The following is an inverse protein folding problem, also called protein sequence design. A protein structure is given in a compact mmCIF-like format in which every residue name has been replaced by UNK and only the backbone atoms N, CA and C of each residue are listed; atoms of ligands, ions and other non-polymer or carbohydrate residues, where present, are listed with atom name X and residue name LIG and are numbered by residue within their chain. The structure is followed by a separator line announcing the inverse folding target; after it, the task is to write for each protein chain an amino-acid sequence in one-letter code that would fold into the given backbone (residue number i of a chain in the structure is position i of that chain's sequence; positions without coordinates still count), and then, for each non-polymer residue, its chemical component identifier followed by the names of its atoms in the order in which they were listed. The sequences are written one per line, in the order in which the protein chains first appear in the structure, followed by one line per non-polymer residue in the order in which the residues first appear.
data_IF_016716985325
#
_entry.id   IF_016716985325
#
_cell.length_a   1.000
_cell.length_b   1.000
_cell.length_c   1.000
_cell.angle_alpha   90.00
_cell.angle_beta   90.00
_cell.angle_gamma   90.00
#
_symmetry.space_group_name_H-M   'P 1'
#
loop_
_entity.id
_entity.type
_entity.pdbx_description
1 polymer ?
#
# COMPACT_ATOMS: atom_id res chain seq x y z
N UNK A 1 -3.41 13.70 -5.48
CA UNK A 1 -2.84 13.48 -4.93
C UNK A 1 -2.51 11.94 -5.65
N UNK A 2 -1.22 11.73 -5.62
CA UNK A 2 -0.34 10.12 -6.44
C UNK A 2 -0.02 9.13 -5.11
N UNK A 3 -0.11 7.95 -4.90
CA UNK A 3 0.38 7.65 -3.65
C UNK A 3 0.84 5.87 -4.38
N UNK A 4 2.15 5.44 -4.81
CA UNK A 4 2.65 4.55 -5.15
C UNK A 4 3.10 4.64 -7.09
N UNK A 5 3.99 3.83 -7.35
CA UNK A 5 4.41 4.17 -8.71
C UNK A 5 3.97 2.20 -9.24
N UNK A 6 3.35 1.51 -8.49
CA UNK A 6 3.87 -0.34 -8.83
C UNK A 6 4.83 -0.26 -9.02
N UNK A 7 4.58 -1.73 -10.46
CA UNK A 7 5.99 -2.19 -10.70
C UNK A 7 6.44 -1.90 -11.83
N UNK A 8 7.38 -1.75 -12.52
CA UNK A 8 8.02 -1.30 -13.75
C UNK A 8 7.45 -1.69 -14.67
N UNK A 9 6.94 -2.94 -14.95
CA UNK A 9 6.17 -3.96 -16.52
C UNK A 9 4.87 -3.06 -16.38
N UNK A 10 3.97 -3.02 -15.31
CA UNK A 10 3.10 -1.62 -14.85
C UNK A 10 2.94 -0.25 -15.20
N UNK A 11 4.26 0.15 -15.56
CA UNK A 11 4.01 1.81 -15.32
C UNK A 11 4.20 2.13 -16.54
N UNK A 12 4.26 1.42 -18.20
CA UNK A 12 3.53 1.81 -19.20
C UNK A 12 1.25 1.67 -19.59
N UNK A 13 1.20 0.97 -18.35
CA UNK A 13 -0.33 1.07 -18.50
C UNK A 13 -0.68 1.90 -17.40
N UNK A 14 0.12 2.72 -16.62
CA UNK A 14 -0.24 3.50 -15.08
C UNK A 14 -0.38 5.00 -16.25
N UNK A 15 1.26 4.58 -16.78
CA UNK A 15 1.29 6.22 -17.75
C UNK A 15 0.08 6.63 -18.41
N UNK A 16 0.12 5.43 -19.65
CA UNK A 16 -1.10 5.45 -20.59
C UNK A 16 -2.63 5.55 -20.20
N UNK A 17 -2.90 4.72 -18.94
CA UNK A 17 -4.16 4.99 -18.86
C UNK A 17 -4.72 5.67 -17.87
N UNK A 18 -3.43 6.26 -16.87
CA UNK A 18 -4.02 7.48 -15.71
C UNK A 18 -3.15 8.09 -15.98
N UNK A 19 -2.27 8.59 -16.04
CA UNK A 19 -1.29 9.80 -16.40
C UNK A 19 -1.29 10.88 -17.60
N UNK A 20 -1.50 10.24 -18.70
CA UNK A 20 -1.70 10.79 -20.12
C UNK A 20 -2.84 11.93 -20.00
N UNK A 21 -3.42 11.98 -18.62
CA UNK A 21 -4.84 13.01 -18.86
C UNK A 21 -4.09 14.04 -17.97
N UNK A 22 -3.29 13.49 -17.28
CA UNK A 22 -2.13 14.57 -16.14
C UNK A 22 -1.44 15.45 -17.53
N UNK A 23 -1.81 16.38 -17.52
CA UNK A 23 -1.59 17.35 -18.33
C UNK A 23 -1.19 18.78 -17.94
N UNK A 24 -0.04 19.66 -19.05
CA UNK A 24 0.42 21.29 -18.57
C UNK A 24 -1.27 21.55 -17.82
N UNK A 25 -0.58 22.16 -16.52
CA UNK A 25 -1.74 22.37 -15.66
C UNK A 25 -2.15 21.75 -14.41
N UNK A 26 -2.11 20.52 -14.73
CA UNK A 26 -2.79 19.29 -13.50
C UNK A 26 -1.49 19.37 -12.16
N UNK A 27 -1.58 19.96 -11.03
CA UNK A 27 -1.07 19.44 -10.16
C UNK A 27 -1.14 18.90 -8.56
N UNK A 28 -0.12 17.69 -8.96
CA UNK A 28 -0.46 16.84 -7.42
C UNK A 28 0.38 17.63 -6.19
N UNK A 29 -0.70 17.88 -5.19
CA UNK A 29 -0.42 18.53 -3.97
C UNK A 29 0.65 17.39 -3.31
N UNK A 30 0.40 15.97 -3.50
CA UNK A 30 1.14 15.54 -3.02
C UNK A 30 1.29 14.18 -3.81
N UNK A 31 2.80 13.50 -3.65
CA UNK A 31 3.04 12.54 -4.71
C UNK A 31 4.05 11.84 -3.40
N UNK A 32 3.30 10.04 -3.11
CA UNK A 32 3.75 9.33 -1.99
C UNK A 32 4.38 8.10 -2.74
N UNK A 33 5.27 7.76 -2.09
CA UNK A 33 5.95 6.56 -2.08
C UNK A 33 5.81 5.79 -0.78
N UNK A 34 5.30 4.69 -0.69
CA UNK A 34 4.15 4.37 0.90
C UNK A 34 5.65 3.90 1.37
N UNK A 35 6.33 3.02 0.93
CA UNK A 35 7.70 2.28 1.60
C UNK A 35 8.68 2.11 -0.37
N UNK A 36 9.64 1.29 0.72
CA UNK A 36 10.87 0.77 -0.47
C UNK A 36 10.71 -0.84 -1.15
N UNK A 37 9.71 -1.76 -0.97
CA UNK A 37 9.45 -2.52 -2.17
C UNK A 37 9.01 -2.44 -3.57
N UNK A 38 9.64 -3.14 -4.73
CA UNK A 38 10.04 -3.16 -5.60
C UNK A 38 8.62 -2.84 -6.27
N UNK A 39 7.00 -3.54 -6.07
CA UNK A 39 5.81 -2.96 -6.26
C UNK A 39 5.42 -1.45 -5.73
N UNK A 40 5.92 -1.18 -5.07
CA UNK A 40 5.49 0.34 -4.09
C UNK A 40 6.60 1.31 -5.68
N UNK A 41 8.05 1.14 -5.49
CA UNK A 41 8.87 2.25 -5.54
C UNK A 41 8.95 2.18 -7.06
N UNK A 42 9.00 1.13 -8.05
CA UNK A 42 9.48 0.40 -9.31
C UNK A 42 8.64 1.81 -10.33
N UNK A 43 7.77 1.81 -10.59
CA UNK A 43 6.98 2.64 -11.64
C UNK A 43 6.87 4.23 -10.89
N UNK A 44 7.53 4.45 -10.17
CA UNK A 44 8.19 5.89 -9.42
C UNK A 44 9.23 6.54 -9.93
N UNK A 45 10.45 5.03 -10.09
CA UNK A 45 11.59 5.53 -10.61
C UNK A 45 10.94 6.00 -12.07
N UNK A 46 10.48 4.88 -12.59
CA UNK A 46 10.19 5.20 -14.00
C UNK A 46 9.22 6.80 -14.36
N UNK A 47 8.47 6.57 -13.56
CA UNK A 47 7.84 8.36 -13.37
C UNK A 47 9.30 9.68 -13.52
N UNK A 48 9.81 9.49 -12.20
CA UNK A 48 11.02 10.57 -11.84
C UNK A 48 12.08 10.08 -13.38
N UNK A 49 12.21 9.39 -13.96
CA UNK A 49 12.89 9.33 -14.78
C UNK A 49 12.11 9.99 -16.76
N UNK A 50 10.87 10.21 -16.77
CA UNK A 50 9.88 10.49 -17.33
C UNK A 50 10.10 11.99 -18.01
N UNK A 51 10.59 11.87 -18.96
CA UNK A 51 10.89 13.53 -19.22
C UNK A 51 9.66 14.50 -20.10
N UNK A 52 8.74 13.37 -20.25
CA UNK A 52 7.27 14.01 -20.28
C UNK A 52 6.24 13.92 -19.38
N UNK A 53 6.76 13.60 -18.29
CA UNK A 53 5.82 14.24 -16.89
C UNK A 53 5.73 15.57 -16.87
N UNK A 54 4.88 16.25 -17.56
CA UNK A 54 4.47 18.13 -16.94
C UNK A 54 3.74 18.22 -16.00
N UNK A 55 3.54 17.63 -15.00
CA UNK A 55 2.37 17.67 -14.13
C UNK A 55 3.43 18.79 -12.83
N UNK A 56 2.83 19.89 -12.09
CA UNK A 56 3.29 20.31 -10.97
C UNK A 56 3.55 19.55 -9.79
N UNK A 57 4.65 18.79 -8.78
CA UNK A 57 4.69 18.42 -7.96
C UNK A 57 4.47 19.27 -6.64
N UNK A 58 4.07 19.37 -5.51
CA UNK A 58 3.75 20.50 -4.36
C UNK A 58 4.61 19.51 -3.38
N UNK A 59 4.36 18.35 -3.18
CA UNK A 59 5.62 17.70 -1.84
C UNK A 59 5.30 16.33 -2.90
N UNK A 60 6.65 15.95 -2.40
CA UNK A 60 6.77 14.26 -2.43
C UNK A 60 7.11 13.82 -1.27
N UNK A 61 6.58 12.90 -0.48
CA UNK A 61 6.55 12.07 0.59
C UNK A 61 7.42 10.69 0.05
N UNK A 62 8.41 10.27 0.60
CA UNK A 62 9.14 9.40 0.78
C UNK A 62 10.38 9.19 2.15
N UNK A 63 10.18 8.18 2.94
CA UNK A 63 11.30 8.19 3.94
C UNK A 63 12.53 7.34 3.42
N UNK A 64 13.58 7.67 2.64
CA UNK A 64 14.75 7.62 1.99
C UNK A 64 15.75 7.33 3.35
N UNK A 65 16.97 6.87 3.13
CA UNK A 65 17.63 6.44 3.99
C UNK A 65 18.67 7.95 5.04
N UNK A 66 18.44 9.06 4.24
CA UNK A 66 19.13 10.53 4.73
C UNK A 66 17.65 10.93 5.62
N UNK A 67 16.70 10.40 5.74
CA UNK A 67 15.66 10.86 7.06
C UNK A 67 15.67 9.66 8.00
N UNK A 68 16.43 8.77 8.15
CA UNK A 68 16.48 7.48 9.51
C UNK A 68 17.42 7.97 10.69
N UNK A 69 18.51 8.92 10.70
CA UNK A 69 19.26 9.40 11.60
C UNK A 69 19.15 8.04 12.68
N UNK A 70 20.55 7.66 12.69
CA UNK A 70 20.96 6.93 14.03
C UNK A 70 20.50 5.52 14.53
N UNK A 71 20.84 4.47 14.56
CA UNK A 71 21.70 3.20 15.18
C UNK A 71 20.51 1.55 15.45
N UNK A 72 21.28 1.21 14.23
CA UNK A 72 21.03 -0.07 14.03
C UNK A 72 20.11 -1.00 14.41
N UNK A 73 19.76 -2.35 13.61
CA UNK A 73 19.07 -3.59 14.31
C UNK A 73 19.14 -4.75 13.45
N UNK A 74 18.43 -5.82 13.37
CA UNK A 74 19.35 -7.07 12.96
C UNK A 74 18.34 -7.78 12.43
N UNK A 75 17.58 -7.64 11.00
CA UNK A 75 16.70 -8.03 10.20
C UNK A 75 17.00 -8.32 8.84
N UNK A 76 16.10 -9.31 7.89
CA UNK A 76 16.51 -9.44 6.43
C UNK A 76 15.52 -8.68 5.80
N UNK A 77 15.84 -8.00 4.77
CA UNK A 77 15.08 -7.39 3.58
C UNK A 77 15.87 -7.66 2.48
N UNK A 78 15.10 -7.48 1.34
CA UNK A 78 15.70 -7.46 -0.16
C UNK A 78 16.68 -5.96 -0.44
N UNK A 79 17.39 -6.77 -0.43
CA UNK A 79 18.74 -5.84 -1.36
C UNK A 79 18.88 -5.46 -2.32
N UNK A 80 17.35 -4.77 -3.36
CA UNK A 80 16.95 -4.43 -4.17
C UNK A 80 16.52 -3.61 -3.97
N UNK A 81 15.24 -3.28 -2.68
CA UNK A 81 15.02 -2.81 -2.18
C UNK A 81 15.56 -1.36 -1.73
N UNK A 82 16.68 -1.24 -1.32
CA UNK A 82 17.19 -0.38 -0.88
C UNK A 82 18.38 0.28 -1.92
N UNK A 83 18.62 -0.41 -3.09
CA UNK A 83 19.13 -0.10 -4.06
C UNK A 83 18.02 1.21 -5.06
N UNK A 84 16.77 0.74 -5.08
CA UNK A 84 15.85 1.34 -5.39
C UNK A 84 15.80 3.09 -4.81
N UNK A 85 15.52 2.89 -3.27
CA UNK A 85 15.37 3.78 -2.39
C UNK A 85 15.90 4.98 -2.77
N UNK A 86 17.76 4.23 -2.86
CA UNK A 86 18.73 5.51 -3.04
C UNK A 86 19.01 5.87 -4.69
N UNK A 87 17.94 5.29 -5.69
CA UNK A 87 17.59 5.36 -7.36
C UNK A 87 16.69 6.51 -6.80
N UNK A 88 16.00 6.22 -6.15
CA UNK A 88 14.74 7.66 -6.48
C UNK A 88 15.25 8.49 -5.53
N UNK A 89 16.16 8.77 -4.35
CA UNK A 89 16.42 9.64 -3.91
C UNK A 89 16.97 10.82 -4.68
N UNK A 90 18.30 9.87 -6.05
CA UNK A 90 19.13 10.69 -6.56
C UNK A 90 18.29 11.04 -7.43
N UNK A 91 17.30 10.73 -8.13
CA UNK A 91 16.31 10.85 -9.31
C UNK A 91 15.52 12.42 -8.76
N UNK A 92 15.10 12.36 -7.52
CA UNK A 92 14.33 13.16 -6.82
C UNK A 92 14.86 14.50 -6.53
N UNK A 93 16.21 14.35 -6.52
CA UNK A 93 17.30 15.37 -6.59
C UNK A 93 17.55 16.52 -7.54
N UNK A 94 17.51 15.42 -8.91
CA UNK A 94 17.73 15.83 -9.98
C UNK A 94 16.40 17.03 -10.43
N UNK A 95 15.27 16.19 -10.15
CA UNK A 95 13.61 17.12 -10.24
C UNK A 95 14.03 18.40 -9.61
N UNK A 96 14.58 18.66 -8.60
CA UNK A 96 14.47 19.67 -7.61
C UNK A 96 12.82 19.86 -6.91
N UNK A 97 12.48 18.54 -7.17
CA UNK A 97 10.58 18.59 -6.31
C UNK A 97 11.38 18.92 -4.27
N UNK A 98 10.13 19.47 -3.91
CA UNK A 98 10.22 20.02 -2.29
C UNK A 98 10.23 18.22 -2.10
N UNK A 99 10.78 17.91 -1.12
CA UNK A 99 10.87 16.71 -0.41
C UNK A 99 10.25 16.71 0.80
N UNK A 100 9.66 15.95 1.29
CA UNK A 100 8.89 15.82 2.59
C UNK A 100 8.93 17.35 3.13
N UNK A 101 8.49 18.31 2.86
CA UNK A 101 8.66 19.75 2.95
C UNK A 101 7.74 20.24 3.71
N UNK A 102 6.56 19.67 3.58
CA UNK A 102 5.47 19.64 5.04
C UNK A 102 5.80 19.15 6.13
N UNK A 103 6.62 18.65 6.44
CA UNK A 103 7.40 17.39 7.56
C UNK A 103 9.13 18.18 8.10
N UNK A 104 9.23 19.55 6.87
CA UNK A 104 10.23 19.84 7.50
C UNK A 104 11.50 19.46 6.96
N UNK A 105 11.12 18.88 5.58
CA UNK A 105 12.42 17.70 5.21
C UNK A 105 12.93 16.77 6.34
N UNK A 106 12.14 16.05 6.98
CA UNK A 106 12.54 14.94 8.15
C UNK A 106 11.73 13.90 7.56
N UNK A 107 12.06 12.90 8.28
CA UNK A 107 11.10 11.47 8.55
C UNK A 107 9.50 11.84 8.43
N UNK A 108 8.84 11.05 7.57
CA UNK A 108 7.28 10.89 7.68
C UNK A 108 6.95 9.60 8.78
N UNK A 109 6.49 10.50 9.94
CA UNK A 109 6.06 9.38 11.40
C UNK A 109 4.96 10.17 11.63
N UNK A 110 4.27 8.95 12.86
CA UNK A 110 3.11 9.42 13.54
C UNK A 110 4.25 9.71 15.05
N UNK A 111 3.87 9.99 16.09
CA UNK A 111 4.55 11.19 16.84
C UNK A 111 4.18 9.84 18.10
N UNK A 112 5.27 9.69 18.95
CA UNK A 112 5.52 8.84 19.66
C UNK A 112 3.95 8.77 21.11
N UNK A 113 4.01 7.06 21.37
CA UNK A 113 3.01 7.24 22.41
C UNK A 113 1.80 7.57 22.00
N UNK A 114 0.90 8.51 22.78
CA UNK A 114 0.01 8.92 22.91
C UNK A 114 -1.15 10.44 22.48
N UNK A 115 0.43 11.09 22.04
CA UNK A 115 0.42 12.44 21.63
C UNK A 115 -0.76 12.64 20.34
N UNK A 116 -1.80 13.49 20.03
CA UNK A 116 -2.34 13.22 18.96
C UNK A 116 -1.84 13.10 17.62
N UNK A 117 -2.58 12.21 16.73
CA UNK A 117 -1.72 12.08 15.31
C UNK A 117 -2.26 12.88 14.73
N UNK A 118 -1.01 13.63 13.76
CA UNK A 118 -1.10 14.45 12.51
C UNK A 118 -1.91 14.24 11.65
N UNK A 119 -2.63 15.57 11.47
CA UNK A 119 -3.75 15.79 10.40
C UNK A 119 -2.88 16.87 9.35
N UNK A 120 -2.52 16.96 8.18
CA UNK A 120 -2.40 17.54 7.18
C UNK A 120 -3.58 17.81 6.31
N UNK A 121 -3.39 19.22 6.08
CA UNK A 121 -4.90 19.69 5.09
C UNK A 121 -3.89 20.31 3.73
N UNK A 122 -4.20 19.35 2.81
CA UNK A 122 -3.01 19.91 1.37
C UNK A 122 -4.61 20.89 0.34
N UNK A 123 -3.81 21.54 -0.34
CA UNK A 123 -4.65 22.70 -1.19
C UNK A 123 -5.33 21.49 -2.14
N UNK A 124 -7.01 22.75 -2.27
CA UNK A 124 -8.24 21.45 -2.26
C UNK A 124 -9.16 21.06 -1.21
N UNK A 125 -8.61 21.07 0.14
CA UNK A 125 -9.29 20.70 1.12
C UNK A 125 -9.24 19.40 1.50
N UNK A 126 -8.51 18.53 0.99
CA UNK A 126 -8.27 17.14 1.47
C UNK A 126 -7.20 17.02 2.78
N UNK A 127 -7.79 16.14 3.51
CA UNK A 127 -7.05 16.16 4.37
C UNK A 127 -6.58 14.77 4.84
N UNK A 128 -5.23 14.72 4.93
CA UNK A 128 -4.85 13.42 5.28
C UNK A 128 -4.03 13.25 6.87
N UNK A 129 -4.53 12.39 7.10
CA UNK A 129 -4.07 11.89 8.93
C UNK A 129 -3.13 10.44 8.61
N UNK A 130 -1.84 10.83 9.06
CA UNK A 130 -1.45 9.96 9.53
C UNK A 130 -1.56 8.24 10.19
N UNK A 131 -1.27 7.42 10.00
CA UNK A 131 -1.24 6.28 10.74
C UNK A 131 -0.31 5.44 11.49
N UNK A 132 0.50 5.25 9.89
CA UNK A 132 1.86 4.80 10.07
C UNK A 132 3.23 5.69 9.31
N UNK A 133 4.48 5.80 9.37
CA UNK A 133 5.02 4.67 10.27
C UNK A 133 5.26 5.43 11.73
N UNK A 134 5.54 4.24 12.48
CA UNK A 134 6.45 4.69 13.87
C UNK A 134 8.04 4.86 13.98
N UNK A 135 8.33 5.55 15.11
CA UNK A 135 9.93 6.06 15.03
C UNK A 135 10.17 4.60 14.91
N UNK A 136 9.65 3.51 15.14
CA UNK A 136 10.41 2.15 16.22
C UNK A 136 10.59 1.38 14.55
N UNK A 137 9.34 1.79 13.44
CA UNK A 137 9.60 1.01 11.96
C UNK A 137 11.02 1.34 11.92
N UNK A 138 10.82 2.42 11.36
CA UNK A 138 11.59 3.23 10.71
C UNK A 138 13.64 3.29 11.03
N UNK A 139 13.07 2.85 12.64
CA UNK A 139 14.87 2.86 13.17
C UNK A 139 15.13 1.30 12.79
N UNK A 140 14.10 0.15 12.49
CA UNK A 140 14.66 -1.32 12.63
C UNK A 140 15.08 -1.08 10.48
N UNK A 141 14.42 0.01 9.93
CA UNK A 141 14.87 -0.48 8.74
C UNK A 141 16.11 0.15 8.19
N UNK A 142 16.29 1.20 9.21
CA UNK A 142 17.66 1.78 8.86
C UNK A 142 18.76 0.50 9.36
N UNK A 143 18.39 0.30 10.37
CA UNK A 143 19.80 -1.12 11.08
C UNK A 143 19.86 -1.80 10.04
N UNK A 144 19.22 -2.25 9.47
CA UNK A 144 18.80 -3.86 8.14
C UNK A 144 19.52 -2.85 7.23
N UNK A 145 19.50 -1.34 6.75
CA UNK A 145 19.65 -0.56 5.71
C UNK A 145 21.33 -0.39 5.16
N UNK A 146 21.77 -0.35 6.93
CA UNK A 146 23.33 -0.24 7.23
C UNK A 146 23.93 -1.38 6.40
N UNK A 147 23.35 -2.87 6.69
CA UNK A 147 23.85 -4.01 6.77
C UNK A 147 23.85 -4.10 4.89
N UNK A 148 22.86 -4.00 4.31
CA UNK A 148 22.53 -4.47 3.05
C UNK A 148 23.80 -3.39 2.32
N UNK A 149 23.94 -1.64 2.55
CA UNK A 149 25.11 -1.26 1.95
C UNK A 149 26.65 -1.75 2.33
N UNK A 150 27.00 -2.71 3.12
CA UNK A 150 28.11 -2.95 3.89
C UNK A 150 28.20 -4.54 2.67
N UNK A 151 27.13 -5.45 2.56
CA UNK A 151 27.27 -6.25 2.06
C UNK A 151 27.41 -6.29 0.30
N UNK A 152 26.68 -5.43 0.37
CA UNK A 152 26.20 -4.65 -1.04
C UNK A 152 27.51 -3.92 -1.70
N UNK A 153 28.81 -3.97 -1.14
CA UNK A 153 30.07 -3.92 -1.25
C UNK A 153 30.40 -3.80 -3.03
N UNK A 154 30.02 -4.04 -3.86
CA UNK A 154 29.56 -3.94 -5.32
C UNK A 154 29.57 -2.66 -6.22
N UNK A 155 29.71 -1.86 -6.66
CA UNK A 155 29.27 -1.26 -7.57
C UNK A 155 27.81 -1.13 -8.51
N UNK A 156 27.83 0.24 -8.24
CA UNK A 156 26.28 0.90 -8.70
C UNK A 156 26.17 0.82 -10.35
N UNK A 157 26.86 0.34 -11.10
CA UNK A 157 26.61 -0.15 -12.59
C UNK A 157 26.22 -1.29 -12.84
N UNK A 158 24.69 -1.85 -13.18
CA UNK A 158 24.23 -2.40 -13.56
C UNK A 158 22.79 -2.55 -14.20
N UNK A 159 22.54 -1.21 -15.07
CA UNK A 159 21.43 -2.12 -16.36
C UNK A 159 20.11 -1.57 -15.39
N UNK A 160 18.95 -1.41 -16.40
CA UNK A 160 17.55 -1.72 -16.02
C UNK A 160 17.00 -3.36 -15.73
N UNK A 161 16.47 -3.73 -14.38
CA UNK A 161 16.42 -5.18 -14.78
C UNK A 161 15.74 -5.60 -16.02
N UNK A 162 15.75 -6.98 -16.56
CA UNK A 162 15.51 -7.32 -17.93
C UNK A 162 13.88 -7.14 -17.44
N UNK A 163 13.29 -6.90 -18.75
CA UNK A 163 11.93 -7.34 -18.80
C UNK A 163 11.45 -8.46 -18.06
N UNK A 164 10.65 -8.61 -16.74
CA UNK A 164 10.21 -9.92 -16.60
C UNK A 164 9.27 -10.61 -17.43
N UNK A 165 9.86 -11.94 -17.63
CA UNK A 165 9.34 -12.83 -18.54
C UNK A 165 7.77 -12.70 -18.01
N UNK A 166 6.85 -12.39 -19.33
CA UNK A 166 5.39 -12.80 -18.81
C UNK A 166 5.61 -14.45 -17.83
N UNK A 167 4.89 -14.51 -16.54
CA UNK A 167 5.13 -15.70 -15.58
C UNK A 167 4.16 -16.28 -16.50
N UNK A 168 4.68 -17.57 -16.80
CA UNK A 168 4.22 -18.42 -16.99
C UNK A 168 3.03 -19.04 -15.59
N UNK A 169 1.37 -18.76 -16.50
CA UNK A 169 0.22 -19.45 -15.69
C UNK A 169 0.65 -20.57 -14.94
N UNK A 170 1.59 -20.29 -13.56
CA UNK A 170 1.44 -21.50 -12.49
C UNK A 170 -0.21 -22.37 -12.37
N UNK A 171 -0.62 -23.44 -13.17
CA UNK A 171 -1.27 -24.08 -12.67
C UNK A 171 -1.90 -24.13 -11.47
N UNK A 172 -2.64 -22.96 -11.28
CA UNK A 172 -3.46 -22.55 -10.39
C UNK A 172 -4.95 -23.81 -10.08
N UNK A 173 -4.55 -24.56 -9.51
CA UNK A 173 -5.79 -25.32 -9.75
C UNK A 173 -7.34 -24.68 -9.01
N UNK A 174 -7.93 -24.11 -9.94
CA UNK A 174 -9.40 -23.16 -9.54
C UNK A 174 -9.49 -23.39 -7.94
N UNK A 175 -9.29 -22.70 -6.94
CA UNK A 175 -9.49 -22.71 -5.12
C UNK A 175 -10.74 -23.23 -5.01
N UNK A 176 -11.47 -24.26 -4.45
CA UNK A 176 -12.60 -24.43 -4.37
C UNK A 176 -13.68 -23.44 -3.40
N UNK A 177 -14.71 -23.88 -2.75
CA UNK A 177 -15.18 -23.01 -2.13
C UNK A 177 -14.70 -22.77 -0.87
N UNK A 178 -14.61 -21.41 -0.27
CA UNK A 178 -13.79 -21.55 0.75
C UNK A 178 -14.64 -21.75 1.80
N UNK A 179 -14.36 -22.49 2.99
CA UNK A 179 -14.57 -22.32 4.08
C UNK A 179 -14.32 -21.04 4.99
N UNK A 180 -15.49 -20.19 5.37
CA UNK A 180 -15.33 -19.42 6.16
C UNK A 180 -14.67 -18.92 7.21
N UNK A 181 -15.56 -20.16 7.59
CA UNK A 181 -15.33 -20.19 9.70
C UNK A 181 -14.06 -21.09 9.85
N UNK A 182 -13.89 -21.91 9.32
CA UNK A 182 -11.93 -22.55 9.41
C UNK A 182 -11.19 -21.23 9.00
N UNK A 183 -11.35 -20.56 7.89
CA UNK A 183 -10.21 -19.37 7.56
C UNK A 183 -9.74 -18.18 8.50
N UNK A 184 -11.78 -18.06 9.67
CA UNK A 184 -11.30 -17.10 10.25
C UNK A 184 -10.79 -17.44 11.62
N UNK A 185 -10.81 -18.74 12.04
CA UNK A 185 -10.83 -19.45 13.02
C UNK A 185 -9.12 -20.01 13.02
N UNK A 186 -7.89 -19.41 12.03
CA UNK A 186 -6.71 -19.54 12.07
C UNK A 186 -6.13 -18.65 12.64
N UNK A 187 -5.06 -18.82 13.55
CA UNK A 187 -4.26 -18.14 14.12
C UNK A 187 -3.59 -16.36 13.51
N UNK A 188 -3.97 -15.40 14.08
CA UNK A 188 -3.25 -14.26 13.92
C UNK A 188 -1.96 -13.99 13.97
N UNK A 189 -0.84 -14.21 12.90
CA UNK A 189 0.64 -14.12 12.85
C UNK A 189 0.91 -12.83 11.94
N UNK A 190 0.86 -11.50 12.73
CA UNK A 190 0.86 -10.48 12.09
C UNK A 190 2.17 -10.21 11.47
N UNK A 191 2.13 -9.59 10.62
CA UNK A 191 2.96 -8.99 9.49
C UNK A 191 4.63 -8.08 10.45
N UNK A 192 5.55 -8.34 10.59
CA UNK A 192 7.03 -8.46 11.41
C UNK A 192 8.11 -8.33 10.22
N UNK A 193 7.37 -8.14 8.87
CA UNK A 193 8.36 -7.46 7.61
C UNK A 193 9.00 -6.04 8.36
N UNK A 194 10.42 -5.79 8.37
CA UNK A 194 11.27 -4.40 8.64
C UNK A 194 10.61 -3.40 7.14
N UNK A 195 10.51 -3.71 6.10
CA UNK A 195 10.16 -2.69 5.19
C UNK A 195 8.61 -1.78 5.38
N UNK A 196 7.83 -3.35 5.58
CA UNK A 196 6.67 -3.04 5.76
C UNK A 196 6.12 -1.96 7.33
N UNK A 197 7.67 -1.79 8.13
CA UNK A 197 7.24 -0.97 9.74
C UNK A 197 7.54 0.32 9.01
N UNK A 198 8.22 0.95 7.78
CA UNK A 198 8.19 1.87 7.37
C UNK A 198 6.57 2.53 6.82
N UNK A 199 6.22 1.82 6.50
CA UNK A 199 4.89 1.56 4.95
C UNK A 199 3.97 3.54 5.53
N UNK A 200 4.25 4.09 4.84
CA UNK A 200 3.16 5.33 5.19
C UNK A 200 2.17 5.17 4.31
N UNK A 201 1.10 5.09 6.22
CA UNK A 201 -0.23 4.66 5.88
C UNK A 201 -1.21 5.86 6.62
N UNK A 202 -2.24 5.74 5.94
CA UNK A 202 -2.83 7.28 5.88
C UNK A 202 -4.60 7.06 5.99
N UNK A 203 -5.51 7.91 6.60
CA UNK A 203 -6.85 8.05 6.08
C UNK A 203 -6.78 9.23 5.44
N UNK A 204 -7.27 9.23 4.13
CA UNK A 204 -8.06 10.27 3.19
C UNK A 204 -9.45 10.55 3.40
N UNK A 205 -9.60 12.10 3.91
CA UNK A 205 -10.78 12.43 4.44
C UNK A 205 -11.12 14.04 3.13
N UNK A 206 -12.22 13.65 2.40
CA UNK A 206 -12.60 14.67 1.11
C UNK A 206 -14.43 14.68 1.25
N UNK A 207 -14.37 15.87 1.16
CA UNK A 207 -16.02 16.35 1.29
C UNK A 207 -17.01 14.86 1.71
N UNK A 208 -16.52 14.71 2.69
CA UNK A 208 -17.42 13.92 4.05
C UNK A 208 -16.93 12.60 3.92
N UNK A 209 -16.03 12.52 2.53
CA UNK A 209 -16.09 10.41 2.69
C UNK A 209 -14.59 10.49 3.21
N UNK A 210 -14.23 9.28 3.96
CA UNK A 210 -12.97 8.84 4.54
C UNK A 210 -12.62 7.35 3.63
N UNK A 211 -11.12 7.25 3.50
CA UNK A 211 -10.67 6.22 2.66
C UNK A 211 -9.34 6.16 3.67
N UNK A 212 -9.01 4.86 4.01
CA UNK A 212 -8.15 4.01 4.20
C UNK A 212 -7.27 3.81 3.25
N UNK A 213 -6.28 4.24 3.69
CA UNK A 213 -4.75 3.57 2.63
C UNK A 213 -4.11 3.14 3.51
N UNK A 214 -3.39 1.72 3.56
CA UNK A 214 -3.03 0.82 4.71
C UNK A 214 -1.69 0.85 3.96
N UNK A 215 -1.22 1.17 2.88
CA UNK A 215 -0.18 0.25 2.01
C UNK A 215 0.49 -1.16 2.77
N UNK A 216 1.37 -1.78 3.19
CA UNK A 216 1.85 -2.50 3.79
C UNK A 216 1.93 -2.37 5.40
N UNK A 217 1.40 -1.49 5.92
CA UNK A 217 1.97 -0.87 7.54
C UNK A 217 1.15 -2.40 8.28
N UNK A 218 2.11 -2.70 9.38
CA UNK A 218 1.92 -3.72 10.14
C UNK A 218 0.84 -3.36 10.84
N UNK A 219 -0.29 -4.27 11.03
CA UNK A 219 -1.90 -4.43 11.80
C UNK A 219 -1.95 -3.70 13.10
N UNK A 220 -0.98 -3.86 13.55
CA UNK A 220 -1.17 -3.86 15.17
C UNK A 220 -0.42 -1.91 15.14
N UNK A 221 0.14 -1.42 14.22
CA UNK A 221 0.37 0.19 14.21
C UNK A 221 -0.80 0.59 13.85
N UNK A 222 -1.43 0.20 12.61
CA UNK A 222 -2.98 0.92 12.45
C UNK A 222 -3.87 1.00 13.30
N UNK A 223 -4.19 -0.56 13.67
CA UNK A 223 -4.84 -0.55 14.99
C UNK A 223 -4.45 0.10 15.96
N UNK A 224 -3.46 0.56 16.48
CA UNK A 224 -3.09 1.21 17.70
C UNK A 224 -3.49 2.79 17.34
N UNK A 225 -3.78 3.52 16.10
CA UNK A 225 -3.19 4.29 15.63
C UNK A 225 -4.88 5.12 15.53
N UNK A 226 -5.91 3.82 15.11
CA UNK A 226 -6.76 4.01 14.89
C UNK A 226 -7.67 4.57 16.66
N UNK A 227 -7.00 3.22 17.74
CA UNK A 227 -7.82 3.60 18.99
C UNK A 227 -7.12 4.81 19.29
N UNK A 228 -5.90 5.56 19.05
CA UNK A 228 -5.60 6.59 19.56
C UNK A 228 -6.06 7.61 18.74
N UNK A 229 -7.28 7.87 17.90
CA UNK A 229 -8.47 8.56 17.72
C UNK A 229 -9.77 8.14 18.25
N UNK A 230 -9.51 7.44 19.10
CA UNK A 230 -10.64 7.26 19.86
C UNK A 230 -12.07 6.26 19.25
N UNK A 231 -11.52 5.61 18.59
CA UNK A 231 -11.95 4.23 17.64
C UNK A 231 -11.88 3.32 18.26
N UNK A 232 -12.76 2.50 18.30
CA UNK A 232 -13.30 0.98 19.19
C UNK A 232 -13.91 -0.05 18.56
N UNK A 233 -14.02 -1.23 19.29
CA UNK A 233 -15.27 -2.10 18.77
C UNK A 233 -16.89 -1.07 18.91
N UNK A 234 -16.88 -0.47 19.95
CA UNK A 234 -18.05 0.18 20.36
C UNK A 234 -18.06 1.50 19.51
N UNK A 235 -17.28 1.99 18.88
CA UNK A 235 -17.25 3.04 18.14
C UNK A 235 -16.69 3.13 16.86
N UNK A 236 -16.89 2.40 15.64
CA UNK A 236 -15.60 1.92 14.83
C UNK A 236 -15.85 3.70 13.87
N UNK A 237 -14.56 3.50 13.35
CA UNK A 237 -14.40 4.15 12.11
C UNK A 237 -15.17 4.00 10.86
N UNK A 238 -16.21 5.05 10.39
CA UNK A 238 -16.79 4.82 9.44
C UNK A 238 -16.05 5.12 8.01
N UNK A 239 -15.69 4.06 6.96
CA UNK A 239 -15.21 4.34 6.39
C UNK A 239 -16.05 4.17 4.46
N UNK A 240 -15.60 5.09 4.15
CA UNK A 240 -16.18 4.60 2.40
C UNK A 240 -15.77 3.55 1.48
N UNK A 241 -14.29 3.34 1.68
CA UNK A 241 -13.13 2.47 1.31
C UNK A 241 -12.13 2.39 1.61
N UNK A 242 -11.93 0.95 1.67
CA UNK A 242 -10.49 0.08 2.46
C UNK A 242 -9.48 0.20 1.59
N UNK A 243 -8.52 0.71 0.73
CA UNK A 243 -7.05 0.04 -0.02
C UNK A 243 -7.03 -1.23 0.92
N UNK A 244 -7.44 -2.39 0.90
CA UNK A 244 -6.82 -2.85 1.77
C UNK A 244 -5.10 -3.21 2.18
N UNK A 245 -4.87 -3.40 3.23
CA UNK A 245 -3.15 -3.59 3.50
C UNK A 245 -2.35 -4.89 2.79
N UNK A 246 -1.43 -4.26 2.29
CA UNK A 246 -0.40 -5.58 1.84
C UNK A 246 -0.90 -6.09 0.55
N UNK A 247 -1.90 -5.87 0.09
CA UNK A 247 -2.29 -6.44 -1.34
C UNK A 247 -3.44 -7.31 -0.67
N UNK A 248 -4.24 -7.55 0.26
CA UNK A 248 -4.76 -8.19 0.94
C UNK A 248 -3.95 -9.60 1.61
N UNK A 249 -2.64 -9.65 2.12
CA UNK A 249 -2.18 -10.48 3.43
C UNK A 249 -3.17 -10.93 4.07
N UNK A 250 -3.10 -12.04 4.58
CA UNK A 250 -3.35 -12.29 5.98
C UNK A 250 -2.80 -11.91 7.43
N UNK A 251 -1.92 -11.85 7.31
CA UNK A 251 -1.09 -11.15 8.16
C UNK A 251 -1.29 -9.50 8.06
N UNK A 252 -1.86 -8.93 7.60
CA UNK A 252 -1.68 -7.64 7.86
C UNK A 252 -3.62 -7.22 7.82
N UNK A 253 -4.42 -8.32 7.49
CA UNK A 253 -6.07 -7.90 7.56
C UNK A 253 -6.49 -8.97 9.05
N UNK A 254 -6.58 -8.15 9.99
CA UNK A 254 -6.73 -8.85 11.54
C UNK A 254 -8.08 -8.56 11.57
N UNK A 255 -8.66 -9.30 12.34
CA UNK A 255 -10.05 -8.95 13.43
C UNK A 255 -9.98 -7.69 13.94
N UNK A 256 -8.69 -7.53 15.02
CA UNK A 256 -7.90 -6.12 15.47
C UNK A 256 -8.49 -5.17 14.99
N UNK A 257 -8.24 -5.08 13.67
CA UNK A 257 -7.95 -4.12 12.96
C UNK A 257 -9.46 -4.20 12.39
N UNK A 258 -9.91 -4.94 11.55
CA UNK A 258 -11.27 -4.83 11.07
C UNK A 258 -12.24 -4.32 12.24
N UNK A 259 -11.94 -4.81 13.38
CA UNK A 259 -13.28 -4.36 14.96
C UNK A 259 -12.91 -2.75 15.22
N UNK A 260 -12.37 -1.93 14.70
CA UNK A 260 -11.81 -0.92 15.23
C UNK A 260 -12.81 0.49 13.83
N UNK A 261 -12.96 -0.82 12.85
CA UNK A 261 -13.84 -0.22 11.43
C UNK A 261 -15.40 -0.53 11.26
N UNK A 262 -15.55 0.36 10.34
CA UNK A 262 -17.00 0.41 9.65
C UNK A 262 -16.81 0.42 8.32
N UNK A 263 -16.69 -0.75 7.31
CA UNK A 263 -17.13 -1.00 6.26
C UNK A 263 -17.10 -1.70 5.37
N UNK A 264 -17.80 -1.35 4.09
CA UNK A 264 -18.77 -2.23 3.07
C UNK A 264 -17.90 -2.21 1.61
N UNK A 265 -16.73 -1.18 1.50
CA UNK A 265 -16.00 -1.65 0.45
C UNK A 265 -14.66 -2.07 0.54
N UNK A 266 -14.27 -2.82 -0.12
CA UNK A 266 -12.76 -2.92 0.14
C UNK A 266 -11.99 -3.05 -0.93
N UNK A 267 -10.75 -2.70 -1.35
CA UNK A 267 -9.95 -2.72 -2.16
C UNK A 267 -8.93 -3.29 -2.53
N UNK A 268 -8.59 -4.61 -3.26
CA UNK A 268 -7.15 -5.50 -3.78
C UNK A 268 -6.92 -4.88 -4.82
N UNK A 269 -5.13 -4.53 -4.48
CA UNK A 269 -4.42 -4.16 -5.83
C UNK A 269 -3.38 -4.92 -6.27
N UNK A 270 -3.57 -6.15 -6.54
CA UNK A 270 -2.44 -7.33 -6.71
C UNK A 270 -2.92 -8.20 -8.14
N UNK A 271 -1.91 -8.61 -8.71
CA UNK A 271 -2.00 -9.92 -9.58
C UNK A 271 -2.13 -10.99 -9.09
N UNK A 272 -0.88 -11.19 -7.99
CA UNK A 272 -0.76 -12.47 -7.19
C UNK A 272 0.10 -13.37 -7.21
N UNK A 273 0.88 -12.77 -8.81
CA UNK A 273 1.86 -13.20 -9.22
C UNK A 273 3.43 -13.56 -8.42
N UNK A 274 3.96 -13.22 -7.52
CA UNK A 274 4.75 -13.02 -6.88
C UNK A 274 4.51 -13.60 -5.26
N UNK A 275 3.94 -13.08 -4.53
CA UNK A 275 3.23 -13.45 -3.13
C UNK A 275 1.79 -14.28 -2.74
N UNK A 276 1.44 -14.25 -4.08
CA UNK A 276 0.02 -15.00 -4.23
C UNK A 276 -1.21 -14.42 -3.48
N UNK A 277 -1.09 -13.26 -3.12
CA UNK A 277 -1.89 -12.60 -2.51
C UNK A 277 -3.11 -12.14 -3.87
N UNK A 278 -4.36 -11.92 -3.19
CA UNK A 278 -5.08 -11.66 -1.27
C UNK A 278 -4.83 -13.29 -1.24
N UNK A 279 -5.13 -13.37 0.08
CA UNK A 279 -5.26 -14.05 1.10
C UNK A 279 -6.65 -14.66 1.20
N UNK A 280 -7.15 -16.25 1.49
CA UNK A 280 -8.07 -16.02 1.68
C UNK A 280 -8.83 -16.17 2.75
N UNK A 281 -7.22 -16.03 3.85
CA UNK A 281 -8.31 -15.27 5.17
C UNK A 281 -8.37 -14.03 5.27
N UNK A 282 -7.76 -13.09 4.48
CA UNK A 282 -7.70 -11.66 4.50
C UNK A 282 -9.22 -11.62 4.40
N UNK A 283 -10.00 -11.91 2.74
CA UNK A 283 -10.83 -12.36 2.07
C UNK A 283 -12.08 -12.40 3.33
N UNK A 284 -11.87 -13.68 3.96
CA UNK A 284 -13.01 -14.23 4.81
C UNK A 284 -12.93 -12.99 5.98
N UNK A 285 -11.91 -13.05 6.88
CA UNK A 285 -11.70 -11.73 7.85
C UNK A 285 -12.47 -10.60 7.31
N UNK A 286 -12.59 -10.34 6.05
CA UNK A 286 -13.20 -8.91 5.49
C UNK A 286 -15.03 -9.45 5.72
N UNK A 287 -15.34 -10.12 4.72
CA UNK A 287 -15.97 -10.91 4.76
C UNK A 287 -17.37 -10.98 5.96
N UNK A 288 -16.18 -11.48 7.01
CA UNK A 288 -16.69 -11.47 8.48
C UNK A 288 -17.01 -10.87 9.40
N UNK A 289 -16.32 -9.34 8.81
CA UNK A 289 -15.99 -8.10 10.05
C UNK A 289 -17.63 -7.64 10.22
N UNK A 290 -18.86 -7.74 9.48
CA UNK A 290 -20.06 -7.58 9.64
C UNK A 290 -21.33 -8.22 9.18
N UNK A 291 -22.45 -8.08 9.42
CA UNK A 291 -23.51 -8.54 8.81
C UNK A 291 -23.51 -7.58 7.33
N UNK A 292 -23.28 -6.44 7.12
CA UNK A 292 -23.59 -6.13 5.96
C UNK A 292 -22.82 -6.59 4.88
N UNK A 293 -23.71 -5.77 3.61
CA UNK A 293 -23.30 -6.53 2.38
C UNK A 293 -21.96 -6.21 2.64
N UNK A 294 -20.85 -6.29 1.97
CA UNK A 294 -19.82 -6.60 1.82
C UNK A 294 -19.24 -6.55 -0.19
N UNK A 295 -18.83 -5.54 -0.61
CA UNK A 295 -18.20 -5.12 -2.31
C UNK A 295 -16.56 -5.37 -1.94
N UNK A 296 -16.39 -5.88 -2.82
CA UNK A 296 -14.21 -6.76 -2.83
C UNK A 296 -14.05 -5.87 -3.92
N UNK A 297 -13.72 -5.27 -4.65
CA UNK A 297 -13.44 -4.46 -5.47
C UNK A 297 -11.67 -5.40 -5.75
N UNK A 298 -11.17 -6.07 -7.40
CA UNK A 298 -10.10 -6.64 -7.28
C UNK A 298 -9.19 -5.55 -8.93
N UNK A 299 -8.60 -5.21 -8.97
CA UNK A 299 -7.53 -5.09 -10.39
C UNK A 299 -7.11 -5.63 -11.19
N UNK A 300 -7.36 -6.93 -10.52
CA UNK A 300 -6.87 -8.17 -11.35
C UNK A 300 -8.01 -9.33 -11.19
N UNK A 301 -8.60 -9.88 -12.32
CA UNK A 301 -9.37 -11.96 -12.35
C UNK A 301 -8.44 -12.71 -12.49
N UNK A 302 -7.85 -13.33 -11.43
CA UNK A 302 -7.26 -14.35 -11.12
C UNK A 302 -8.18 -15.83 -11.02
N UNK A 303 -7.33 -17.18 -11.74
CA UNK A 303 -7.96 -18.39 -11.24
C UNK A 303 -8.21 -18.87 -9.72
N UNK A 304 -7.26 -18.66 -9.30
CA UNK A 304 -7.27 -18.72 -8.06
C UNK A 304 -8.84 -18.14 -6.72
N UNK A 305 -9.29 -17.47 -7.58
CA UNK A 305 -10.67 -16.32 -6.78
C UNK A 305 -11.54 -17.23 -7.44
N UNK A 306 -11.64 -18.30 -8.41
CA UNK A 306 -12.90 -19.34 -8.56
C UNK A 306 -13.82 -19.89 -7.88
N UNK A 307 -13.38 -19.74 -6.30
CA UNK A 307 -14.49 -19.89 -5.30
C UNK A 307 -15.08 -18.60 -4.96
N UNK A 308 -14.44 -17.60 -4.49
CA UNK A 308 -14.60 -16.49 -4.42
C UNK A 308 -15.98 -15.67 -5.21
N UNK A 309 -15.49 -16.44 -6.75
CA UNK A 309 -16.49 -15.84 -7.60
C UNK A 309 -17.79 -16.49 -8.13
N UNK A 310 -18.11 -17.82 -6.82
CA UNK A 310 -19.23 -18.60 -6.91
C UNK A 310 -20.29 -17.69 -6.58
N UNK A 311 -21.68 -17.75 -7.12
CA UNK A 311 -22.42 -16.50 -6.96
C UNK A 311 -23.52 -16.97 -5.46
N UNK A 312 -23.62 -18.29 -5.15
CA UNK A 312 -24.14 -18.56 -4.48
C UNK A 312 -23.85 -18.45 -3.27
N UNK A 313 -22.10 -18.96 -3.17
CA UNK A 313 -21.37 -18.73 -2.00
C UNK A 313 -21.24 -17.29 -1.50
N UNK A 314 -21.22 -16.24 -2.99
CA UNK A 314 -21.14 -14.63 -2.17
C UNK A 314 -22.73 -14.59 -1.72
N UNK A 315 -24.04 -14.91 -2.25
CA UNK A 315 -25.01 -14.74 -2.12
C UNK A 315 -25.33 -15.29 -0.44
N UNK A 316 -24.94 -16.51 0.18
CA UNK A 316 -24.90 -16.71 1.15
C UNK A 316 -24.14 -16.11 2.63
N UNK A 317 -23.27 -15.95 1.59
CA UNK A 317 -22.29 -14.79 2.77
C UNK A 317 -22.48 -13.76 2.82
N UNK A 318 -23.42 -12.62 2.19
CA UNK A 318 -23.63 -11.70 2.08
C UNK A 318 -22.62 -10.51 1.75
N UNK A 319 -21.89 -11.41 0.33
CA UNK A 319 -21.04 -10.26 -0.19
C UNK A 319 -20.53 -10.29 -1.59
N UNK A 320 -19.76 -9.44 -2.11
CA UNK A 320 -19.92 -9.15 -3.80
C UNK A 320 -18.55 -9.22 -4.36
N UNK A 321 -18.00 -10.05 -5.05
CA UNK A 321 -16.65 -9.48 -5.76
C UNK A 321 -16.55 -8.91 -7.46
N UNK A 322 -16.43 -7.80 -7.79
CA UNK A 322 -16.09 -7.01 -8.87
C UNK A 322 -14.70 -7.19 -9.27
N UNK A 323 -15.11 -7.82 -10.52
CA UNK A 323 -13.34 -7.74 -11.39
C UNK A 323 -13.62 -7.22 -12.75
N UNK A 324 -12.27 -6.23 -12.73
CA UNK A 324 -12.02 -5.94 -14.02
C UNK A 324 -12.80 -6.79 -15.71
N UNK A 325 -13.16 -5.70 -16.46
CA UNK A 325 -13.47 -6.69 -18.03
C UNK A 325 -11.85 -6.67 -18.42
N UNK A 326 -11.36 -7.64 -19.19
CA UNK A 326 -10.63 -8.57 -19.50
C UNK A 326 -9.40 -7.18 -20.24
N UNK A 327 -9.62 -6.22 -21.26
CA UNK A 327 -9.22 -5.02 -21.52
C UNK A 327 -8.56 -3.94 -19.98
N UNK A 328 -9.36 -4.00 -18.80
CA UNK A 328 -9.24 -3.43 -18.26
C UNK A 328 -8.32 -3.92 -16.67
N UNK A 329 -7.77 -5.29 -16.85
CA UNK A 329 -6.53 -5.67 -15.96
C UNK A 329 -5.78 -4.89 -15.43
N UNK A 330 -5.38 -4.82 -14.60
CA UNK A 330 -3.93 -3.54 -13.79
C UNK A 330 -4.89 -2.03 -13.72
N UNK A 331 -6.28 -2.20 -13.91
CA UNK A 331 -6.75 -0.80 -13.46
C UNK A 331 -8.15 -0.66 -13.27
N UNK A 332 -8.53 -0.28 -11.90
CA UNK A 332 -9.94 -0.40 -11.21
C UNK A 332 -9.95 1.35 -10.86
N UNK A 333 -11.06 1.78 -11.38
CA UNK A 333 -11.79 2.68 -10.61
C UNK A 333 -13.38 2.65 -9.65
N UNK A 334 -13.56 2.93 -8.72
CA UNK A 334 -14.31 3.14 -7.69
C UNK A 334 -14.87 4.57 -7.23
N UNK A 335 -16.14 4.34 -7.31
CA UNK A 335 -16.93 5.67 -7.26
C UNK A 335 -17.20 5.90 -5.77
N UNK A 336 -16.71 6.92 -4.47
CA UNK A 336 -16.86 7.06 -3.50
C UNK A 336 -18.31 7.72 -2.71
#
# INVERSE_FOLDING_TARGET
MLVDGGRTGTWKDVKKKQLLEVGQGTRFEAIVVTHIDRDHIEGMLKLCADDDFRAEVGDFWFNAYKHLDGVASDDEIEEFGVAQGEQLSTALADRAWSWNARFGGKAIRIPDGDDPLETLVLAGCLRVTLLSPTRHGLRSLMGDWDKWLIEAGLKPEQGEPPDEPEVQEIESFGGGIPDLDSLCAQPEDNDDGVPNGSSIAFLLQYDGKTILCGADAHPDVLEQALRRMSYSETNPLRLHLMKVPHHGSGRNVTAGLLSVVDCTRFAISTNGSHHEHPDDVALARIVRSSDRLKTIYFNYDQPRLAGWKDETFMADNNFRCVFPQPADQGCLSIEI
#
